data_IF_338392413748
#
_entry.id   IF_338392413748
#
_cell.length_a   1.000
_cell.length_b   1.000
_cell.length_c   1.000
_cell.angle_alpha   90.00
_cell.angle_beta   90.00
_cell.angle_gamma   90.00
#
_symmetry.space_group_name_H-M   'P 1'
#
loop_
_entity.id
_entity.type
_entity.pdbx_description
1 polymer ?
#
# COMPACT_ATOMS: atom_id res chain seq x y z
N UNK A 1 -33.32 -24.62 1.72
CA UNK A 1 -33.00 -23.53 2.09
C UNK A 1 -32.06 -22.28 2.42
N UNK A 2 -31.61 -23.10 3.82
CA UNK A 2 -30.51 -22.51 4.60
C UNK A 2 -29.08 -22.42 3.34
N UNK A 3 -28.77 -23.28 2.68
CA UNK A 3 -27.76 -23.36 1.42
C UNK A 3 -27.81 -22.35 0.65
N UNK A 4 -28.86 -22.00 -0.29
CA UNK A 4 -29.21 -20.96 -0.79
C UNK A 4 -29.23 -19.32 -0.52
N UNK A 5 -30.31 -19.38 1.13
CA UNK A 5 -29.72 -18.30 1.61
C UNK A 5 -28.27 -17.12 1.95
N UNK A 6 -27.58 -18.70 1.95
CA UNK A 6 -26.01 -18.22 2.42
C UNK A 6 -25.60 -17.79 1.09
N UNK A 7 -26.02 -18.20 -0.46
CA UNK A 7 -25.60 -17.77 -1.44
C UNK A 7 -26.34 -16.57 -2.15
N UNK A 8 -27.24 -16.34 -1.86
CA UNK A 8 -27.68 -15.11 -2.10
C UNK A 8 -27.02 -14.22 -1.13
N UNK A 9 -26.63 -14.14 -0.10
CA UNK A 9 -26.27 -13.13 0.84
C UNK A 9 -24.96 -12.66 0.38
N UNK A 10 -23.67 -13.77 0.10
CA UNK A 10 -22.55 -14.16 -0.35
C UNK A 10 -22.79 -13.41 -2.17
N UNK A 11 -23.65 -13.13 -2.80
CA UNK A 11 -24.21 -12.46 -3.90
C UNK A 11 -24.10 -11.34 -4.05
N UNK A 12 -24.79 -10.78 -2.81
CA UNK A 12 -25.29 -9.30 -2.51
C UNK A 12 -24.58 -8.68 -1.99
N UNK A 13 -23.50 -9.34 -1.17
CA UNK A 13 -22.16 -8.97 -0.52
C UNK A 13 -21.17 -8.51 -1.14
N UNK A 14 -21.32 -9.32 -2.70
CA UNK A 14 -19.74 -9.16 -3.61
C UNK A 14 -20.34 -7.85 -4.93
N UNK A 15 -21.55 -8.44 -5.05
CA UNK A 15 -22.17 -7.08 -5.68
C UNK A 15 -21.87 -5.10 -4.86
N UNK A 16 -22.33 -5.39 -3.65
CA UNK A 16 -22.09 -4.93 -2.72
C UNK A 16 -20.57 -3.39 -2.67
N UNK A 17 -19.85 -4.88 -2.50
CA UNK A 17 -18.70 -4.29 -3.01
C UNK A 17 -17.95 -4.13 -3.76
N UNK A 18 -18.65 -4.54 -5.32
CA UNK A 18 -17.95 -4.01 -6.43
C UNK A 18 -19.07 -2.75 -6.69
N UNK A 19 -19.96 -2.59 -6.03
CA UNK A 19 -20.77 -1.10 -6.44
C UNK A 19 -19.28 -0.05 -5.75
N UNK A 20 -19.48 -0.32 -4.34
CA UNK A 20 -19.12 0.85 -3.44
C UNK A 20 -17.50 0.77 -3.72
N UNK A 21 -16.84 -0.06 -4.59
CA UNK A 21 -15.65 0.29 -5.52
C UNK A 21 -15.74 0.94 -6.62
N UNK A 22 -16.41 0.91 -7.01
CA UNK A 22 -16.72 1.75 -8.38
C UNK A 22 -16.89 2.98 -8.01
N UNK A 23 -18.08 3.56 -7.06
CA UNK A 23 -18.21 4.66 -6.35
C UNK A 23 -16.93 4.99 -5.85
N UNK A 24 -16.31 4.42 -5.52
CA UNK A 24 -14.94 5.11 -4.45
C UNK A 24 -13.95 5.44 -5.54
N UNK A 25 -13.48 4.82 -6.69
CA UNK A 25 -12.81 4.91 -7.62
C UNK A 25 -13.12 6.06 -8.28
N UNK A 26 -14.23 6.43 -8.35
CA UNK A 26 -15.03 7.49 -8.91
C UNK A 26 -14.77 8.83 -8.36
N UNK A 27 -14.58 8.75 -7.10
CA UNK A 27 -14.69 9.78 -6.03
C UNK A 27 -13.16 9.80 -6.08
N UNK A 28 -12.04 8.97 -5.91
CA UNK A 28 -11.19 9.39 -5.52
C UNK A 28 -10.34 9.65 -7.19
N UNK A 29 -10.76 9.54 -8.28
CA UNK A 29 -10.23 9.92 -9.36
C UNK A 29 -10.95 11.89 -9.80
N UNK A 30 -12.24 11.82 -9.26
CA UNK A 30 -12.87 13.68 -9.30
C UNK A 30 -11.84 14.18 -8.56
N UNK A 31 -11.29 13.77 -7.68
CA UNK A 31 -10.81 15.17 -7.08
C UNK A 31 -9.61 15.49 -7.71
N UNK A 32 -8.35 14.57 -7.76
CA UNK A 32 -7.13 15.10 -8.55
C UNK A 32 -7.49 15.90 -9.97
N UNK A 33 -8.55 15.45 -10.57
CA UNK A 33 -9.27 16.10 -11.79
C UNK A 33 -9.15 17.29 -12.17
N UNK A 34 -10.47 17.76 -10.57
CA UNK A 34 -10.25 19.19 -10.17
C UNK A 34 -9.39 19.57 -10.04
N UNK A 35 -8.20 19.16 -8.79
CA UNK A 35 -7.55 19.94 -8.90
C UNK A 35 -6.36 20.55 -10.42
N UNK A 36 -6.22 19.42 -11.49
CA UNK A 36 -5.95 19.76 -12.67
C UNK A 36 -6.14 20.64 -13.52
N UNK A 37 -7.38 20.87 -13.29
CA UNK A 37 -8.19 22.34 -14.10
C UNK A 37 -8.07 23.24 -13.94
N UNK A 38 -8.25 23.19 -12.05
CA UNK A 38 -8.10 24.26 -11.47
C UNK A 38 -6.50 25.30 -11.54
N UNK A 39 -5.59 24.56 -11.31
CA UNK A 39 -4.27 24.76 -11.38
C UNK A 39 -3.71 25.09 -12.82
N UNK A 40 -4.32 24.63 -14.08
CA UNK A 40 -3.93 24.66 -15.11
C UNK A 40 -5.17 26.19 -15.60
N UNK A 41 -6.11 26.04 -15.40
CA UNK A 41 -6.90 27.80 -15.23
C UNK A 41 -5.98 28.83 -14.49
N UNK A 42 -5.54 28.99 -13.22
CA UNK A 42 -4.64 29.26 -12.56
C UNK A 42 -3.25 30.14 -13.37
N UNK A 43 -2.65 28.68 -14.15
CA UNK A 43 -1.60 29.13 -14.71
C UNK A 43 -1.81 30.25 -16.08
N UNK A 44 -2.65 29.81 -16.89
CA UNK A 44 -3.33 30.33 -18.15
C UNK A 44 -3.72 31.92 -17.25
N UNK A 45 -3.74 31.98 -15.93
CA UNK A 45 -4.65 33.41 -16.15
C UNK A 45 -3.52 33.86 -15.59
N UNK A 46 -2.32 33.46 -14.59
CA UNK A 46 -1.25 34.00 -14.54
C UNK A 46 -0.49 34.88 -14.96
N UNK A 47 0.30 36.11 -15.05
CA UNK A 47 0.67 36.84 -15.40
C UNK A 47 2.70 36.57 -15.75
N UNK A 48 3.41 36.16 -14.80
CA UNK A 48 4.76 35.82 -14.70
C UNK A 48 4.36 34.26 -14.75
N UNK A 49 5.84 34.02 -15.26
CA UNK A 49 6.29 33.00 -15.32
C UNK A 49 6.61 31.68 -14.28
N UNK A 50 7.24 32.55 -13.32
CA UNK A 50 7.19 31.75 -12.36
C UNK A 50 5.73 30.41 -11.46
N UNK A 51 4.87 31.64 -11.81
CA UNK A 51 3.58 31.06 -10.92
C UNK A 51 3.22 30.32 -11.97
N UNK A 52 3.34 30.60 -13.06
CA UNK A 52 3.27 29.51 -14.21
C UNK A 52 3.68 27.98 -14.54
N UNK A 53 4.72 28.09 -14.08
CA UNK A 53 5.76 27.10 -13.34
C UNK A 53 5.05 26.20 -12.50
N UNK A 54 4.99 26.53 -11.33
CA UNK A 54 4.17 26.44 -9.69
C UNK A 54 2.86 25.47 -10.31
N UNK A 55 1.86 26.31 -11.21
CA UNK A 55 0.48 25.56 -11.90
C UNK A 55 0.81 24.63 -12.57
N UNK A 56 2.00 24.53 -13.26
CA UNK A 56 2.55 23.09 -14.67
C UNK A 56 3.21 22.10 -13.22
N UNK A 57 3.77 22.62 -12.16
CA UNK A 57 4.12 21.69 -11.51
C UNK A 57 3.17 20.70 -10.68
N UNK A 58 2.11 21.30 -10.60
CA UNK A 58 1.06 21.06 -9.25
C UNK A 58 0.23 19.76 -10.69
N UNK A 59 -0.04 20.55 -11.68
CA UNK A 59 -0.89 19.47 -12.59
C UNK A 59 0.19 18.58 -12.68
N UNK A 60 1.17 18.35 -12.71
CA UNK A 60 2.09 17.17 -13.36
C UNK A 60 1.71 16.25 -11.95
N UNK A 61 2.37 16.94 -10.47
CA UNK A 61 1.78 16.21 -9.56
C UNK A 61 0.71 14.91 -9.44
N UNK A 62 -0.57 15.81 -9.48
CA UNK A 62 -1.91 15.61 -10.08
C UNK A 62 -1.94 14.44 -10.54
N UNK A 63 -1.01 14.72 -11.97
CA UNK A 63 -1.30 13.66 -12.96
C UNK A 63 -1.02 12.61 -12.54
N UNK A 64 0.76 12.68 -12.21
CA UNK A 64 0.99 11.63 -11.39
C UNK A 64 0.69 10.61 -10.44
N UNK A 65 -0.15 11.14 -9.26
CA UNK A 65 -0.88 10.89 -8.51
C UNK A 65 -2.37 9.64 -9.41
N UNK A 66 -2.83 10.33 -10.11
CA UNK A 66 -3.75 9.71 -10.91
C UNK A 66 -3.07 8.29 -11.95
N UNK A 67 -2.15 8.63 -12.55
CA UNK A 67 -1.64 7.50 -12.79
C UNK A 67 -1.34 5.98 -12.06
N UNK A 68 -1.23 6.50 -11.06
CA UNK A 68 -0.80 5.52 -10.25
C UNK A 68 -2.27 5.08 -9.57
N UNK A 69 -2.77 5.63 -9.08
CA UNK A 69 -4.11 5.06 -8.60
C UNK A 69 -5.08 4.26 -9.78
N UNK A 70 -4.59 4.68 -11.12
CA UNK A 70 -5.55 4.13 -12.06
C UNK A 70 -4.47 2.84 -11.99
N UNK A 71 -3.24 2.84 -11.90
CA UNK A 71 -2.66 1.43 -12.05
C UNK A 71 -3.05 0.57 -11.17
N UNK A 72 -3.04 0.85 -9.95
CA UNK A 72 -3.22 -0.08 -8.66
C UNK A 72 -4.83 -0.63 -9.11
N UNK A 73 -6.07 0.51 -9.49
CA UNK A 73 -7.44 -0.21 -10.06
C UNK A 73 -7.18 -1.19 -10.76
N UNK A 74 -6.34 -1.02 -11.98
CA UNK A 74 -6.14 -2.87 -13.26
C UNK A 74 -5.59 -3.53 -12.68
N UNK A 75 -4.48 -3.55 -11.18
CA UNK A 75 -4.47 -4.40 -10.78
C UNK A 75 -5.68 -4.93 -10.06
N UNK A 76 -6.07 -4.57 -9.52
CA UNK A 76 -6.71 -5.23 -8.20
C UNK A 76 -8.41 -5.63 -9.43
N UNK A 77 -8.72 -5.00 -10.29
CA UNK A 77 -9.66 -5.53 -11.11
C UNK A 77 -9.46 -7.04 -11.78
N UNK A 78 -7.79 -6.93 -12.02
CA UNK A 78 -7.15 -8.18 -12.43
C UNK A 78 -7.19 -9.41 -11.22
N UNK A 79 -6.77 -8.62 -10.61
CA UNK A 79 -6.83 -9.79 -9.27
C UNK A 79 -8.19 -10.14 -8.97
N UNK A 80 -9.39 -9.56 -9.10
CA UNK A 80 -10.70 -10.29 -8.77
C UNK A 80 -11.12 -11.32 -9.94
N UNK A 81 -10.35 -10.93 -11.06
CA UNK A 81 -10.90 -11.71 -12.00
C UNK A 81 -10.18 -13.27 -12.11
N UNK A 82 -8.92 -13.70 -11.02
CA UNK A 82 -8.55 -14.61 -11.22
C UNK A 82 -7.09 -14.79 -12.86
N UNK A 83 -6.97 -13.99 -13.18
CA UNK A 83 -6.78 -14.07 -14.70
C UNK A 83 -5.21 -13.33 -14.47
N UNK A 84 -4.63 -12.72 -13.61
CA UNK A 84 -3.26 -12.74 -13.19
C UNK A 84 -2.59 -13.91 -12.62
N UNK A 85 -1.49 -14.19 -13.96
CA UNK A 85 -1.28 -15.25 -13.55
C UNK A 85 0.61 -14.71 -13.34
N UNK A 86 0.49 -14.84 -11.77
CA UNK A 86 2.04 -14.80 -11.04
C UNK A 86 3.12 -15.04 -12.22
N UNK A 87 4.03 -14.28 -12.11
CA UNK A 87 5.41 -14.43 -13.15
C UNK A 87 6.44 -15.03 -11.84
N UNK A 88 5.97 -16.63 -11.26
CA UNK A 88 6.94 -17.04 -10.60
C UNK A 88 7.99 -17.48 -11.00
N UNK A 89 8.80 -16.81 -10.58
CA UNK A 89 10.38 -17.30 -10.32
C UNK A 89 10.77 -17.63 -9.19
N UNK A 90 12.44 -17.96 -9.14
CA UNK A 90 12.92 -18.65 -8.03
C UNK A 90 14.05 -17.90 -7.48
N UNK A 91 14.23 -16.93 -6.40
CA UNK A 91 14.70 -15.68 -5.94
C UNK A 91 15.35 -15.80 -4.75
N UNK A 92 16.45 -15.39 -4.69
CA UNK A 92 16.69 -14.71 -2.65
C UNK A 92 15.99 -13.52 -2.14
N UNK A 93 15.31 -13.89 -1.51
CA UNK A 93 14.04 -12.87 -0.64
C UNK A 93 14.66 -11.82 -0.48
N UNK A 94 16.01 -12.73 1.05
CA UNK A 94 16.62 -11.25 1.67
C UNK A 94 17.55 -10.14 0.99
N UNK A 95 17.94 -10.65 -0.51
CA UNK A 95 19.00 -9.55 -1.34
C UNK A 95 17.65 -8.47 -1.48
N UNK A 96 16.47 -9.09 -2.22
CA UNK A 96 15.58 -8.70 -2.75
C UNK A 96 15.11 -7.04 -1.24
N UNK A 97 15.06 -7.52 -0.12
CA UNK A 97 14.53 -7.23 0.92
C UNK A 97 15.76 -6.23 1.21
N UNK A 98 16.83 -6.45 1.20
CA UNK A 98 17.69 -5.60 1.32
C UNK A 98 17.85 -4.18 0.47
N UNK A 99 17.71 -4.62 -1.14
CA UNK A 99 17.92 -3.86 -2.46
C UNK A 99 16.73 -2.66 -2.02
N UNK A 100 15.62 -3.28 -1.68
CA UNK A 100 14.34 -2.09 -1.30
C UNK A 100 14.56 -1.29 0.17
N UNK A 101 15.30 -2.00 0.98
CA UNK A 101 15.39 -1.27 2.49
C UNK A 101 16.27 -0.16 1.91
N UNK A 102 17.62 -0.49 1.16
CA UNK A 102 18.30 0.68 0.61
C UNK A 102 17.97 1.70 -0.35
N UNK A 103 16.77 1.48 -0.53
CA UNK A 103 15.81 2.44 -1.36
C UNK A 103 14.97 3.26 -0.69
N UNK A 104 14.07 2.98 0.14
CA UNK A 104 13.66 3.69 1.53
C UNK A 104 14.20 4.72 2.22
N UNK A 105 15.34 4.23 2.23
CA UNK A 105 16.31 4.72 3.25
C UNK A 105 16.71 5.80 2.78
N UNK A 106 16.39 6.64 2.39
CA UNK A 106 17.08 8.06 1.68
C UNK A 106 15.66 8.66 1.69
N UNK A 107 14.40 8.18 1.23
CA UNK A 107 12.85 8.34 2.24
C UNK A 107 12.75 8.68 3.35
N UNK A 108 13.47 7.89 4.39
CA UNK A 108 13.16 7.95 5.21
C UNK A 108 13.94 8.92 6.27
N UNK A 109 15.13 9.11 5.87
CA UNK A 109 16.62 10.25 6.01
C UNK A 109 15.70 11.41 5.97
N UNK A 110 15.06 11.91 4.55
CA UNK A 110 14.54 13.17 4.09
C UNK A 110 13.45 13.29 5.36
N UNK A 111 12.83 12.71 5.95
CA UNK A 111 11.71 12.47 6.81
C UNK A 111 12.20 13.13 8.28
N UNK A 112 13.63 12.66 8.74
CA UNK A 112 14.25 12.23 10.07
C UNK A 112 13.75 11.01 10.79
N UNK A 113 13.38 9.90 10.15
CA UNK A 113 12.98 8.54 10.80
C UNK A 113 14.30 7.54 10.40
N UNK A 114 14.14 7.11 11.68
CA UNK A 114 15.78 5.60 11.37
C UNK A 114 14.91 4.49 10.99
N UNK A 115 15.49 3.97 9.84
CA UNK A 115 15.28 2.77 9.75
C UNK A 115 16.14 1.81 9.90
N UNK A 116 16.09 0.36 10.48
CA UNK A 116 16.76 -0.70 11.35
C UNK A 116 16.47 -2.31 10.52
N UNK A 117 17.33 -2.45 9.75
CA UNK A 117 16.92 -3.78 9.02
C UNK A 117 17.37 -4.80 9.89
N UNK A 118 17.08 -6.06 9.86
CA UNK A 118 17.37 -7.05 10.66
C UNK A 118 16.73 -8.33 9.43
N UNK A 119 17.62 -9.03 8.22
CA UNK A 119 17.40 -9.62 7.52
C UNK A 119 18.05 -11.22 7.73
N UNK A 120 17.12 -12.04 7.83
CA UNK A 120 18.08 -13.31 7.45
C UNK A 120 18.42 -13.76 6.44
N UNK A 121 20.15 -14.01 6.30
CA UNK A 121 20.38 -14.50 4.53
C UNK A 121 20.03 -15.73 4.23
N UNK A 122 19.96 -15.80 2.86
CA UNK A 122 19.64 -17.21 1.99
C UNK A 122 18.19 -17.53 1.83
N UNK A 123 17.30 -16.52 2.08
CA UNK A 123 15.64 -16.83 2.25
C UNK A 123 15.63 -17.07 0.99
N UNK A 124 15.26 -18.12 0.36
CA UNK A 124 14.71 -18.36 -1.32
C UNK A 124 13.36 -18.69 -1.36
N UNK A 125 12.76 -18.00 -2.37
CA UNK A 125 11.18 -18.20 -2.29
C UNK A 125 11.06 -18.27 -4.22
N UNK A 126 9.80 -18.53 -4.07
CA UNK A 126 9.16 -18.98 -5.43
C UNK A 126 8.08 -17.89 -5.41
N UNK A 127 8.33 -16.83 -6.39
CA UNK A 127 7.38 -15.94 -5.85
C UNK A 127 7.46 -14.97 -7.06
N UNK A 128 6.61 -14.10 -7.33
CA UNK A 128 6.80 -12.69 -8.06
C UNK A 128 7.52 -11.63 -8.07
N UNK A 129 8.87 -11.70 -8.17
CA UNK A 129 9.62 -10.43 -7.71
C UNK A 129 9.05 -8.98 -8.00
N UNK A 130 8.44 -9.12 -8.64
CA UNK A 130 7.89 -7.20 -8.63
C UNK A 130 6.84 -7.47 -8.12
N UNK A 131 5.87 -8.31 -7.23
CA UNK A 131 4.86 -8.25 -6.32
C UNK A 131 5.68 -7.96 -4.92
N UNK A 132 6.50 -8.98 -4.76
CA UNK A 132 7.39 -9.19 -3.81
C UNK A 132 8.03 -7.50 -3.29
N UNK A 133 8.41 -7.14 -4.24
CA UNK A 133 9.37 -5.60 -4.05
C UNK A 133 8.06 -4.46 -3.63
N UNK A 134 6.43 -4.27 -4.52
CA UNK A 134 5.86 -3.82 -3.87
C UNK A 134 5.27 -3.79 -2.47
N UNK A 135 5.11 -5.15 -1.67
CA UNK A 135 4.42 -5.42 -0.86
C UNK A 135 5.89 -4.66 0.51
N UNK A 136 7.10 -4.76 0.44
CA UNK A 136 8.17 -4.06 0.78
C UNK A 136 7.91 -2.36 0.80
N UNK A 137 7.51 -2.04 -0.32
CA UNK A 137 7.26 -0.58 -0.75
C UNK A 137 5.94 0.02 -0.30
N UNK A 138 5.22 -0.77 -0.50
CA UNK A 138 3.60 -0.29 0.15
C UNK A 138 3.99 -0.42 1.89
N UNK A 139 4.83 -1.27 2.38
CA UNK A 139 4.50 -1.55 3.93
C UNK A 139 5.48 -0.46 4.47
N UNK A 140 6.98 -0.25 4.20
CA UNK A 140 7.89 1.25 4.23
C UNK A 140 7.58 1.85 4.08
N UNK A 141 6.78 2.55 2.70
CA UNK A 141 6.31 3.99 2.52
C UNK A 141 5.12 4.50 3.58
N UNK A 142 4.29 3.17 4.30
CA UNK A 142 3.13 3.54 4.73
C UNK A 142 4.36 3.80 6.48
N UNK A 143 4.76 3.09 6.41
CA UNK A 143 5.77 3.06 8.23
C UNK A 143 6.49 4.54 8.31
N UNK A 144 6.89 5.26 7.04
CA UNK A 144 7.36 6.64 7.30
C UNK A 144 6.32 7.50 7.26
N UNK A 145 5.34 7.35 6.51
CA UNK A 145 4.08 8.45 6.02
C UNK A 145 3.61 8.41 7.78
N UNK A 146 3.18 7.19 8.13
CA UNK A 146 2.47 7.37 9.63
C UNK A 146 3.46 7.33 10.62
N UNK A 147 4.47 7.22 10.74
CA UNK A 147 5.69 7.11 11.70
C UNK A 147 5.72 8.83 12.52
N UNK A 148 6.20 8.65 13.10
CA UNK A 148 6.65 9.84 14.25
C UNK A 148 8.05 10.94 13.53
N UNK A 149 7.86 12.15 13.61
CA UNK A 149 9.01 12.90 13.40
C UNK A 149 10.03 12.12 14.39
N UNK A 150 11.17 12.29 13.38
CA UNK A 150 12.67 11.37 14.64
C UNK A 150 12.42 10.01 14.83
N UNK A 151 11.32 9.30 14.50
CA UNK A 151 10.73 7.99 14.73
C UNK A 151 11.84 6.77 14.44
N UNK A 152 11.20 5.47 14.30
CA UNK A 152 11.96 4.61 14.06
C UNK A 152 11.35 3.44 13.79
N UNK A 153 11.77 2.82 12.36
CA UNK A 153 11.13 1.82 11.70
C UNK A 153 12.04 0.68 11.85
N UNK A 154 11.33 -0.54 11.97
CA UNK A 154 12.43 -1.82 12.36
C UNK A 154 11.49 -2.62 11.18
N UNK A 155 12.38 -3.19 9.99
CA UNK A 155 12.17 -4.13 9.06
C UNK A 155 13.12 -5.76 9.52
N UNK A 156 11.90 -6.67 9.31
CA UNK A 156 12.78 -7.73 9.74
C UNK A 156 11.97 -8.77 8.56
N UNK A 157 13.01 -9.59 8.41
CA UNK A 157 12.68 -11.56 7.37
C UNK A 157 13.48 -12.04 7.93
N UNK A 158 13.12 -13.30 8.51
CA UNK A 158 12.96 -14.49 9.17
C UNK A 158 12.41 -15.27 8.25
N UNK A 159 13.02 -16.56 8.47
CA UNK A 159 12.41 -17.44 8.14
C UNK A 159 11.34 -18.67 9.41
N UNK A 160 10.66 -18.85 9.25
CA UNK A 160 10.00 -19.96 10.43
C UNK A 160 9.90 -21.37 10.29
N UNK A 161 10.56 -21.83 9.37
CA UNK A 161 11.11 -22.95 8.53
C UNK A 161 9.95 -23.53 7.50
N UNK A 162 9.22 -23.27 7.51
CA UNK A 162 7.99 -23.30 6.18
C UNK A 162 7.50 -21.96 5.08
N UNK A 163 7.73 -21.07 5.84
CA UNK A 163 7.63 -19.84 5.31
C UNK A 163 8.44 -18.39 5.80
N UNK A 164 8.53 -18.27 4.82
CA UNK A 164 9.66 -16.60 4.94
C UNK A 164 8.54 -15.76 5.68
N UNK A 165 8.76 -14.97 6.83
CA UNK A 165 8.19 -13.97 7.68
C UNK A 165 8.90 -12.57 7.54
N UNK A 166 7.93 -11.58 6.68
CA UNK A 166 8.28 -10.39 6.64
C UNK A 166 7.43 -9.50 7.85
N UNK A 167 8.56 -8.40 8.33
CA UNK A 167 7.76 -7.46 9.42
C UNK A 167 8.03 -6.20 9.15
N UNK A 168 7.44 -5.00 9.03
CA UNK A 168 7.46 -3.68 9.31
C UNK A 168 6.77 -3.47 10.49
N UNK A 169 7.60 -2.68 11.65
CA UNK A 169 7.08 -2.64 12.51
C UNK A 169 7.68 -0.47 12.70
N UNK A 170 6.55 0.06 12.89
CA UNK A 170 6.58 1.49 13.23
C UNK A 170 6.27 2.14 15.04
N UNK A 171 6.49 3.58 15.36
CA UNK A 171 6.23 3.94 16.16
C UNK A 171 5.88 5.37 16.15
N UNK A 172 4.74 5.26 15.15
CA UNK A 172 3.51 5.79 14.48
C UNK A 172 2.73 6.21 16.14
N UNK A 173 1.79 6.97 14.37
CA UNK A 173 0.70 7.18 15.38
C UNK A 173 -0.39 6.28 15.52
N UNK A 174 0.21 4.66 15.18
CA UNK A 174 -1.27 3.68 15.56
C UNK A 174 -2.06 3.72 14.51
N UNK A 175 -2.99 2.58 15.08
CA UNK A 175 -4.34 2.37 14.73
C UNK A 175 -5.62 2.00 15.86
N UNK A 176 -6.46 2.33 16.27
CA UNK A 176 -7.53 1.84 17.05
C UNK A 176 -7.88 0.64 16.70
N UNK A 177 -8.56 -0.12 17.81
CA UNK A 177 -8.71 -1.31 17.55
C UNK A 177 -10.10 -1.52 16.59
N UNK A 178 -11.34 -0.71 16.89
CA UNK A 178 -12.23 -0.48 15.63
C UNK A 178 -11.62 -0.21 14.48
N UNK A 179 -10.43 0.30 14.07
CA UNK A 179 -10.49 0.45 12.56
C UNK A 179 -9.63 -0.57 12.29
N UNK A 180 -9.09 -1.26 12.99
CA UNK A 180 -7.78 -2.13 12.40
C UNK A 180 -8.37 -3.58 11.84
N UNK A 181 -9.60 -3.84 11.79
CA UNK A 181 -9.81 -5.23 10.82
C UNK A 181 -10.39 -4.54 9.71
N UNK A 182 -10.47 -2.91 9.46
CA UNK A 182 -11.14 -2.72 8.39
C UNK A 182 -10.37 -1.94 7.25
N UNK A 183 -8.62 -2.16 7.68
CA UNK A 183 -7.76 -1.06 7.19
C UNK A 183 -7.07 -2.37 6.00
N UNK A 184 -7.63 -3.45 5.84
CA UNK A 184 -7.41 -4.44 4.44
C UNK A 184 -8.29 -4.29 3.64
N UNK A 185 -9.57 -3.34 3.98
CA UNK A 185 -10.39 -3.15 2.85
C UNK A 185 -9.97 -1.68 1.93
N UNK A 186 -10.59 -2.06 0.70
CA UNK A 186 -10.55 -1.26 -0.62
C UNK A 186 -10.88 0.33 -0.17
N UNK A 187 -10.07 1.56 -0.45
CA UNK A 187 -10.27 2.85 0.02
C UNK A 187 -10.28 3.31 0.96
N UNK A 188 -10.31 2.01 1.99
CA UNK A 188 -10.06 2.30 3.52
C UNK A 188 -9.00 3.16 3.85
N UNK A 189 -9.57 4.75 4.63
CA UNK A 189 -8.41 5.02 5.90
C UNK A 189 -9.47 5.56 7.09
N UNK A 190 -8.28 5.53 7.91
CA UNK A 190 -8.44 5.82 8.92
C UNK A 190 -9.30 7.15 8.97
N UNK A 191 -9.72 8.30 9.48
CA UNK A 191 -10.17 9.71 9.60
C UNK A 191 -9.14 10.03 10.63
N UNK A 192 -8.36 10.24 10.22
CA UNK A 192 -7.33 11.33 11.67
C UNK A 192 -7.57 13.03 10.81
N UNK A 193 -8.12 13.79 11.75
CA UNK A 193 -7.93 14.76 11.15
C UNK A 193 -7.12 15.87 10.74
N UNK A 194 -5.96 15.17 10.44
CA UNK A 194 -4.40 15.58 10.29
C UNK A 194 -3.44 15.20 9.37
N UNK A 195 -4.58 14.55 7.90
CA UNK A 195 -3.92 14.44 6.51
C UNK A 195 -4.75 15.39 5.55
N UNK A 196 -4.60 16.84 6.20
CA UNK A 196 -5.24 17.53 5.25
C UNK A 196 -4.14 18.19 4.22
N UNK A 197 -2.89 17.11 4.30
CA UNK A 197 -1.92 17.43 3.74
C UNK A 197 -1.68 16.67 1.78
N UNK A 198 -1.49 17.15 0.92
CA UNK A 198 -0.70 16.70 -0.31
C UNK A 198 -0.42 15.49 -0.32
N UNK A 199 0.21 15.02 0.74
CA UNK A 199 0.30 13.45 0.68
C UNK A 199 -0.75 12.14 1.45
N UNK A 200 -2.02 12.51 1.06
CA UNK A 200 -3.30 11.79 1.31
C UNK A 200 -3.03 10.78 0.41
N UNK A 201 -2.84 9.69 1.35
CA UNK A 201 -2.93 7.92 0.08
C UNK A 201 -4.39 7.81 -0.05
N UNK A 202 -4.83 6.88 -1.22
CA UNK A 202 -5.52 6.40 -1.88
C UNK A 202 -6.25 5.31 -1.33
N UNK A 203 -5.92 4.73 0.06
CA UNK A 203 -6.20 3.81 0.59
C UNK A 203 -6.48 2.16 -0.22
N UNK A 204 -5.71 2.17 -0.86
CA UNK A 204 -5.38 1.18 -1.41
C UNK A 204 -4.04 0.08 -1.44
N UNK A 205 -3.03 0.80 -0.98
CA UNK A 205 -1.76 0.01 -0.40
C UNK A 205 -1.76 -1.66 0.34
N UNK A 206 -2.82 -1.09 1.28
CA UNK A 206 -3.02 -2.31 2.40
C UNK A 206 -3.83 -3.37 1.33
N UNK A 207 -4.79 -2.80 0.93
CA UNK A 207 -5.57 -3.87 -0.44
C UNK A 207 -4.82 -4.47 -0.90
N UNK A 208 -4.11 -3.87 -1.77
CA UNK A 208 -2.66 -4.63 -2.16
C UNK A 208 -2.31 -5.93 -1.86
N UNK A 209 -1.71 -5.26 -0.71
CA UNK A 209 -0.51 -6.15 -0.03
C UNK A 209 -1.12 -7.53 0.54
N UNK A 210 -2.86 -7.00 1.15
CA UNK A 210 -3.30 -8.17 1.22
C UNK A 210 -3.25 -9.54 -0.29
N UNK A 211 -3.98 -8.76 -1.14
CA UNK A 211 -3.87 -9.54 -2.68
C UNK A 211 -2.51 -9.91 -2.50
N UNK A 212 -1.68 -9.45 -2.80
CA UNK A 212 -0.14 -10.21 -3.31
C UNK A 212 0.51 -10.85 -2.60
N UNK A 213 0.48 -10.81 -1.29
CA UNK A 213 0.24 -12.35 -0.27
C UNK A 213 -0.53 -13.75 -0.62
N UNK A 214 -1.23 -13.41 -0.20
CA UNK A 214 -2.43 -13.88 -0.77
C UNK A 214 -2.65 -14.57 -2.12
N UNK A 215 -2.56 -14.07 -3.47
CA UNK A 215 -1.95 -14.75 -4.46
C UNK A 215 -0.51 -15.70 -4.63
N UNK A 216 0.19 -15.53 -3.45
CA UNK A 216 1.02 -16.08 -3.36
C UNK A 216 1.09 -17.33 -2.20
N UNK A 217 -0.27 -17.92 -1.63
CA UNK A 217 -0.50 -18.76 -0.64
C UNK A 217 0.14 -18.21 0.60
N UNK A 218 0.27 -17.01 0.58
CA UNK A 218 0.52 -16.62 2.47
C UNK A 218 -0.31 -15.76 2.93
N UNK A 219 -0.30 -15.40 3.86
CA UNK A 219 -0.95 -14.40 4.81
C UNK A 219 -0.54 -13.33 5.22
N UNK A 220 -1.53 -12.26 6.17
CA UNK A 220 -1.31 -10.51 6.40
C UNK A 220 -1.42 -10.56 7.69
N UNK A 221 -1.26 -9.94 8.59
CA UNK A 221 -1.74 -9.52 9.75
C UNK A 221 -1.28 -8.21 10.04
N UNK A 222 -1.78 -7.70 11.37
CA UNK A 222 -1.45 -6.28 11.75
C UNK A 222 -1.55 -6.20 13.33
N UNK A 223 -0.82 -5.98 13.99
CA UNK A 223 -1.33 -5.43 15.29
C UNK A 223 -0.38 -4.11 16.22
N UNK A 224 -1.50 -3.14 16.39
CA UNK A 224 -1.73 -1.39 16.55
C UNK A 224 -1.85 -1.36 17.81
N UNK A 225 -1.31 -0.53 18.62
CA UNK A 225 -1.89 0.25 19.53
C UNK A 225 -1.83 1.97 19.20
N UNK A 226 -3.09 2.53 19.65
CA UNK A 226 -3.09 3.84 18.82
C UNK A 226 -2.18 4.67 19.61
N UNK A 227 -1.30 5.41 19.16
CA UNK A 227 -0.06 6.57 19.87
C UNK A 227 1.02 5.93 19.97
N UNK A 228 1.22 4.28 19.92
CA UNK A 228 2.21 3.77 20.05
C UNK A 228 2.95 3.19 19.04
N UNK A 229 2.10 3.12 17.81
CA UNK A 229 2.79 2.52 16.64
C UNK A 229 2.15 1.45 15.76
N UNK A 230 2.15 0.91 14.79
CA UNK A 230 1.62 -0.64 14.50
C UNK A 230 2.90 -1.80 13.88
N UNK A 231 2.42 -2.98 13.83
CA UNK A 231 3.41 -3.52 13.20
C UNK A 231 2.45 -4.32 11.83
N UNK A 232 2.98 -4.35 10.70
CA UNK A 232 2.44 -5.40 9.86
C UNK A 232 3.08 -6.37 9.31
N UNK A 233 2.64 -7.91 9.08
CA UNK A 233 3.76 -8.76 9.24
C UNK A 233 2.83 -9.87 7.63
N UNK A 234 3.72 -10.31 7.31
CA UNK A 234 3.37 -10.89 5.83
C UNK A 234 3.94 -12.17 5.89
N UNK A 235 3.28 -13.23 5.70
CA UNK A 235 4.18 -14.92 5.32
C UNK A 235 4.10 -15.34 3.74
N UNK A 236 5.18 -16.00 3.44
CA UNK A 236 5.72 -16.28 2.12
C UNK A 236 5.85 -17.85 1.95
N UNK A 237 5.30 -18.85 1.54
CA UNK A 237 5.52 -20.42 1.15
C UNK A 237 6.79 -20.54 0.81
N UNK A 238 7.96 -20.38 1.65
CA UNK A 238 9.13 -21.58 1.16
C UNK A 238 9.02 -22.29 0.13
N UNK A 239 10.34 -22.18 -1.27
CA UNK A 239 9.97 -23.52 -1.88
C UNK A 239 10.34 -25.01 -0.85
N UNK A 240 9.37 -25.60 -1.39
CA UNK A 240 9.85 -26.76 -1.25
C UNK A 240 11.10 -27.77 -1.65
N UNK A 241 11.99 -28.51 -0.68
CA UNK A 241 12.89 -28.45 -0.15
C UNK A 241 13.27 -29.32 -1.49
#
# INVERSE_FOLDING_TARGET
AKTFDGMFARLEDAFEAERQFTDDASHELRTPTSVIIAQAECGLQSPDLESKQQALQGVLQQAGKMSKLVNQLLQLSRADRHKESLHLEEFDLSELTEMVAEEVHGLAESKAVTLTAEIEPGILVKADQTLMMRIWLNLLTNAVKYGRQQGQIWLTLKSDGKNAVGTVRDDGIGISPAELPKIWKRFYRVNTARSSGDDSGTGLGLAMVKWMVESHGGTVSAVSTLGAGSTFSFTIPLRPS
#
